data_IF_872599207670
#
_entry.id   IF_872599207670
#
_cell.length_a   1.000
_cell.length_b   1.000
_cell.length_c   1.000
_cell.angle_alpha   90.00
_cell.angle_beta   90.00
_cell.angle_gamma   90.00
#
_symmetry.space_group_name_H-M   'P 1'
#
loop_
_entity.id
_entity.type
_entity.pdbx_description
1 polymer ?
#
# COMPACT_ATOMS: atom_id res chain seq x y z
N UNK A 1 -1.54 60.20 -15.27
CA UNK A 1 -1.33 59.39 -16.21
C UNK A 1 -1.70 58.14 -16.12
N UNK A 2 -2.68 57.90 -16.57
CA UNK A 2 -3.60 56.43 -16.83
C UNK A 2 -3.39 54.95 -17.36
N UNK A 3 -2.76 54.13 -17.18
CA UNK A 3 -2.30 53.13 -17.50
C UNK A 3 -3.16 52.04 -17.47
N UNK A 4 -3.54 51.82 -19.24
CA UNK A 4 -4.08 50.83 -19.66
C UNK A 4 -4.47 49.24 -18.82
N UNK A 5 -5.39 48.79 -18.90
CA UNK A 5 -4.96 47.45 -18.59
C UNK A 5 -5.55 46.62 -19.73
N UNK A 6 -4.89 45.64 -20.37
CA UNK A 6 -5.40 44.69 -21.37
C UNK A 6 -6.26 44.12 -21.06
N UNK A 7 -7.39 44.13 -21.43
CA UNK A 7 -8.63 43.05 -21.57
C UNK A 7 -8.18 41.91 -22.33
N UNK A 8 -8.18 40.59 -21.59
CA UNK A 8 -8.15 39.27 -21.93
C UNK A 8 -9.50 38.53 -23.10
N UNK A 9 -9.38 38.27 -23.79
CA UNK A 9 -10.37 37.75 -24.63
C UNK A 9 -10.69 36.46 -24.17
N UNK A 10 -12.00 35.86 -23.97
CA UNK A 10 -12.15 34.48 -23.24
C UNK A 10 -12.91 34.00 -24.63
N UNK A 11 -12.17 33.21 -25.68
CA UNK A 11 -12.80 32.41 -26.44
C UNK A 11 -13.50 31.42 -25.66
N UNK A 12 -14.85 31.31 -26.40
CA UNK A 12 -15.79 30.62 -26.01
C UNK A 12 -15.88 29.37 -26.76
N UNK A 13 -15.49 28.52 -26.45
CA UNK A 13 -15.80 27.06 -27.23
C UNK A 13 -16.96 26.54 -27.22
N UNK A 14 -17.35 26.35 -28.49
CA UNK A 14 -18.69 25.99 -28.77
C UNK A 14 -18.73 24.02 -28.47
N UNK A 15 -19.35 23.52 -27.57
CA UNK A 15 -19.35 22.06 -27.33
C UNK A 15 -21.32 21.92 -28.35
N UNK A 16 -20.82 21.58 -29.81
CA UNK A 16 -21.52 20.98 -30.57
C UNK A 16 -22.13 19.23 -29.74
N UNK A 17 -23.35 19.43 -29.63
CA UNK A 17 -24.09 18.53 -29.52
C UNK A 17 -23.85 17.00 -30.43
N UNK A 18 -23.81 16.24 -29.53
CA UNK A 18 -23.74 15.08 -30.39
C UNK A 18 -25.71 14.38 -30.63
N UNK A 19 -26.64 14.50 -31.56
CA UNK A 19 -27.25 14.14 -31.87
C UNK A 19 -27.53 12.46 -31.48
N UNK A 20 -28.34 11.66 -30.75
CA UNK A 20 -28.32 10.49 -30.56
C UNK A 20 -29.14 9.91 -31.78
N UNK A 21 -28.71 9.27 -32.92
CA UNK A 21 -29.58 8.49 -34.27
C UNK A 21 -29.57 7.39 -32.92
N UNK A 22 -31.07 7.05 -32.46
CA UNK A 22 -31.87 6.24 -32.11
C UNK A 22 -32.05 5.20 -33.21
N UNK A 23 -31.55 4.66 -33.20
CA UNK A 23 -31.89 3.08 -34.58
C UNK A 23 -33.36 2.27 -33.73
N UNK A 24 -34.54 2.49 -34.42
CA UNK A 24 -35.65 1.90 -34.57
C UNK A 24 -35.82 0.22 -34.45
N UNK A 25 -35.12 -0.69 -33.46
CA UNK A 25 -35.14 -1.91 -33.18
C UNK A 25 -37.01 -2.28 -32.81
N UNK A 26 -37.87 -2.21 -33.66
CA UNK A 26 -39.47 -2.65 -33.52
C UNK A 26 -39.35 -3.90 -34.00
N UNK A 27 -38.50 -5.60 -33.23
CA UNK A 27 -39.34 -6.66 -33.94
C UNK A 27 -39.23 -7.28 -32.47
N UNK A 28 -40.52 -7.80 -32.24
CA UNK A 28 -41.34 -8.62 -31.20
C UNK A 28 -40.32 -10.11 -31.55
N UNK A 29 -38.83 -10.22 -30.80
CA UNK A 29 -38.39 -11.46 -30.85
C UNK A 29 -38.74 -12.11 -29.62
N UNK A 30 -39.98 -12.95 -29.09
CA UNK A 30 -40.42 -13.94 -28.47
C UNK A 30 -39.33 -14.76 -28.42
N UNK A 31 -38.77 -14.27 -27.01
CA UNK A 31 -37.11 -15.02 -26.73
C UNK A 31 -37.74 -15.99 -25.67
N UNK A 32 -37.75 -16.67 -25.56
CA UNK A 32 -38.51 -18.00 -25.03
C UNK A 32 -37.61 -17.57 -23.43
N UNK A 33 -38.35 -17.56 -22.41
CA UNK A 33 -38.44 -17.12 -20.80
C UNK A 33 -37.30 -18.06 -20.27
N UNK A 34 -35.80 -17.82 -20.60
CA UNK A 34 -34.78 -18.70 -19.87
C UNK A 34 -33.30 -18.06 -19.87
N UNK A 35 -33.21 -17.23 -21.44
CA UNK A 35 -31.86 -16.80 -21.77
C UNK A 35 -31.46 -15.26 -21.43
N UNK A 36 -32.86 -14.77 -21.89
CA UNK A 36 -32.44 -13.06 -21.75
C UNK A 36 -32.78 -12.69 -20.42
N UNK A 37 -33.48 -13.29 -19.47
CA UNK A 37 -33.07 -13.04 -18.15
C UNK A 37 -31.48 -13.23 -17.47
N UNK A 38 -30.64 -13.86 -17.89
CA UNK A 38 -29.45 -13.50 -17.79
C UNK A 38 -28.84 -12.86 -18.23
N UNK A 39 -29.26 -11.26 -18.78
CA UNK A 39 -28.31 -10.27 -19.15
C UNK A 39 -28.89 -9.47 -18.17
N UNK A 40 -30.04 -9.81 -17.61
CA UNK A 40 -30.03 -8.62 -16.68
C UNK A 40 -29.87 -8.58 -14.91
N UNK A 41 -28.67 -7.60 -15.22
CA UNK A 41 -28.73 -7.20 -14.15
C UNK A 41 -28.89 -7.38 -12.78
N UNK A 42 -29.29 -7.90 -11.81
CA UNK A 42 -29.83 -7.76 -10.49
C UNK A 42 -29.91 -6.66 -9.83
N UNK A 43 -30.87 -5.48 -9.81
CA UNK A 43 -30.69 -4.64 -9.09
C UNK A 43 -30.31 -4.48 -7.94
N UNK A 44 -29.67 -4.52 -6.99
CA UNK A 44 -28.99 -4.45 -5.70
C UNK A 44 -30.30 -3.63 -5.01
N UNK A 45 -30.34 -4.98 -3.91
CA UNK A 45 -30.96 -4.55 -2.57
C UNK A 45 -30.43 -3.56 -1.65
N UNK A 46 -31.04 -2.37 -1.08
CA UNK A 46 -30.38 -2.01 0.23
C UNK A 46 -30.85 -2.69 1.29
N UNK A 47 -29.28 -2.88 1.77
CA UNK A 47 -30.23 -3.72 3.02
C UNK A 47 -29.26 -2.28 4.83
N UNK A 48 -29.41 -1.20 4.19
CA UNK A 48 -29.59 -0.38 4.99
C UNK A 48 -28.23 0.37 5.68
N UNK A 49 -28.02 0.16 7.20
CA UNK A 49 -26.89 0.51 7.68
C UNK A 49 -26.39 -0.50 8.25
N UNK A 50 -25.09 -0.09 7.84
CA UNK A 50 -23.90 -0.96 8.60
C UNK A 50 -23.16 -0.50 9.70
N UNK A 51 -23.38 -0.47 11.27
CA UNK A 51 -22.85 0.41 11.98
C UNK A 51 -21.63 0.19 12.71
N UNK A 52 -20.47 -0.09 12.51
CA UNK A 52 -19.56 -0.72 12.69
C UNK A 52 -19.29 -0.33 14.74
N UNK A 53 -18.93 -1.29 15.76
CA UNK A 53 -18.67 -0.84 17.06
C UNK A 53 -17.19 -0.88 16.59
N UNK A 54 -17.04 0.09 17.38
CA UNK A 54 -15.42 0.87 17.49
C UNK A 54 -14.06 0.12 18.25
N UNK A 55 -15.06 -0.22 19.29
CA UNK A 55 -14.44 -0.52 20.37
C UNK A 55 -13.31 -1.92 20.12
N UNK A 56 -12.24 -1.84 20.29
CA UNK A 56 -11.30 -2.74 20.05
C UNK A 56 -10.73 -3.45 18.39
N UNK A 57 -11.33 -2.17 17.72
CA UNK A 57 -11.73 -1.74 16.52
C UNK A 57 -10.72 -0.63 16.02
N UNK A 58 -10.63 0.04 16.34
CA UNK A 58 -10.16 1.88 16.18
C UNK A 58 -9.49 2.00 15.47
N UNK A 59 -7.86 1.08 15.17
CA UNK A 59 -7.46 1.83 14.22
C UNK A 59 -8.11 1.43 12.54
N UNK A 60 -8.65 0.59 12.33
CA UNK A 60 -9.70 0.16 11.54
C UNK A 60 -10.80 0.87 11.13
N UNK A 61 -11.60 1.41 12.25
CA UNK A 61 -12.76 2.39 11.96
C UNK A 61 -12.02 3.95 12.01
N UNK A 62 -10.75 4.02 12.49
CA UNK A 62 -10.25 5.43 11.81
C UNK A 62 -9.44 5.31 10.81
N UNK A 63 -9.17 4.69 10.03
CA UNK A 63 -8.62 4.72 8.54
C UNK A 63 -9.75 4.23 7.83
N UNK A 64 -11.29 3.61 7.88
CA UNK A 64 -12.14 4.02 7.30
C UNK A 64 -13.07 5.08 6.92
N UNK A 65 -12.83 5.98 8.14
CA UNK A 65 -13.43 7.30 8.65
C UNK A 65 -12.28 8.32 7.72
N UNK A 66 -10.68 8.55 7.84
CA UNK A 66 -10.42 8.80 6.95
C UNK A 66 -10.58 9.03 5.49
N UNK A 67 -10.67 8.11 5.08
CA UNK A 67 -11.33 7.49 3.75
C UNK A 67 -12.91 8.44 3.22
N UNK A 68 -13.05 8.01 4.52
CA UNK A 68 -14.91 8.80 4.04
C UNK A 68 -15.16 10.33 4.51
N UNK A 69 -14.07 10.58 5.44
CA UNK A 69 -14.61 12.11 5.78
C UNK A 69 -13.70 12.99 5.11
N UNK A 70 -12.58 12.24 4.74
CA UNK A 70 -11.33 12.95 3.76
C UNK A 70 -10.61 12.99 2.74
N UNK A 71 -10.44 11.58 2.58
CA UNK A 71 -9.89 11.09 1.25
C UNK A 71 -10.53 11.24 -0.35
N UNK A 72 -11.93 10.59 0.44
CA UNK A 72 -12.97 10.51 -1.10
C UNK A 72 -13.84 12.22 -1.15
N UNK A 73 -13.72 12.56 -0.16
CA UNK A 73 -14.66 14.16 -0.06
C UNK A 73 -13.44 15.04 -1.27
N UNK A 74 -12.33 14.99 -0.69
CA UNK A 74 -10.73 15.65 -1.16
C UNK A 74 -10.58 15.51 -2.59
N UNK A 75 -11.38 14.44 -3.43
CA UNK A 75 -11.55 13.95 -4.89
C UNK A 75 -12.93 13.62 -5.46
N UNK A 76 -14.09 14.28 -4.64
CA UNK A 76 -15.39 14.54 -5.15
C UNK A 76 -15.93 13.09 -5.25
N UNK A 77 -15.75 11.93 -4.55
CA UNK A 77 -16.08 10.70 -4.55
C UNK A 77 -17.33 10.79 -3.63
N UNK A 78 -18.54 10.83 -4.57
CA UNK A 78 -19.83 10.52 -3.60
C UNK A 78 -20.10 8.74 -3.10
N UNK A 79 -20.80 9.16 -2.25
CA UNK A 79 -21.35 7.63 -1.70
C UNK A 79 -20.16 7.06 -0.81
N UNK A 80 -18.74 7.86 -0.33
CA UNK A 80 -17.75 6.87 -0.11
C UNK A 80 -18.21 6.19 1.33
N UNK A 81 -19.29 6.24 2.15
CA UNK A 81 -19.63 5.66 3.14
C UNK A 81 -20.33 4.34 2.69
N UNK A 82 -20.95 3.99 1.10
CA UNK A 82 -21.45 2.59 0.54
C UNK A 82 -20.51 1.83 0.45
N UNK A 83 -21.10 0.46 0.80
CA UNK A 83 -20.23 -0.57 0.44
C UNK A 83 -21.36 -1.75 -0.39
N UNK A 84 -20.57 -1.55 -1.84
CA UNK A 84 -21.63 -2.67 -2.41
C UNK A 84 -21.29 -4.12 -2.54
N UNK A 85 -21.93 -4.96 -2.41
CA UNK A 85 -21.19 -6.29 -1.94
C UNK A 85 -20.62 -6.76 -3.15
N UNK A 86 -19.84 -7.53 -3.18
CA UNK A 86 -19.22 -8.55 -4.16
C UNK A 86 -19.82 -9.93 -4.69
N UNK A 87 -20.01 -10.73 -3.08
CA UNK A 87 -20.38 -11.72 -3.08
C UNK A 87 -19.66 -12.52 -2.40
N UNK A 88 -19.67 -13.71 -1.61
CA UNK A 88 -19.26 -15.01 -0.81
C UNK A 88 -18.12 -15.27 -1.84
N UNK A 89 -17.14 -15.05 -1.23
CA UNK A 89 -16.01 -15.76 -2.05
C UNK A 89 -15.75 -15.52 -3.31
N UNK A 90 -16.07 -14.14 -3.81
CA UNK A 90 -16.02 -13.74 -5.17
C UNK A 90 -14.46 -13.86 -5.43
N UNK A 91 -14.16 -13.37 -6.68
CA UNK A 91 -12.43 -13.58 -7.38
C UNK A 91 -12.17 -11.78 -7.13
N UNK A 92 -13.41 -10.89 -6.69
CA UNK A 92 -13.13 -9.68 -6.99
C UNK A 92 -12.24 -9.20 -5.61
N UNK A 93 -12.74 -10.37 -4.14
CA UNK A 93 -12.12 -10.14 -3.20
C UNK A 93 -10.24 -9.98 -3.26
N UNK A 94 -10.15 -11.03 -3.84
CA UNK A 94 -8.68 -11.23 -3.92
C UNK A 94 -7.94 -10.25 -5.15
N UNK A 95 -8.88 -10.13 -6.44
CA UNK A 95 -9.01 -8.91 -6.90
C UNK A 95 -8.27 -7.48 -6.51
N UNK A 96 -9.50 -6.97 -5.34
CA UNK A 96 -9.53 -6.09 -5.33
C UNK A 96 -8.32 -5.68 -4.03
N UNK A 97 -8.03 -6.47 -2.86
CA UNK A 97 -6.54 -6.99 -2.60
C UNK A 97 -5.34 -6.50 -2.87
N UNK A 98 -5.54 -7.14 -4.14
CA UNK A 98 -4.21 -6.58 -5.24
C UNK A 98 -4.35 -5.52 -6.17
N UNK A 99 -5.30 -4.73 -6.39
CA UNK A 99 -5.81 -2.85 -7.33
C UNK A 99 -5.38 -2.35 -5.63
N UNK A 100 -5.54 -2.45 -4.56
CA UNK A 100 -5.85 -1.97 -3.31
C UNK A 100 -4.36 -1.48 -2.85
N UNK A 101 -3.58 -2.74 -3.34
CA UNK A 101 -1.81 -2.64 -2.66
C UNK A 101 -1.82 -3.04 -1.69
N UNK A 102 -2.32 -3.74 -0.95
CA UNK A 102 -2.67 -4.35 0.60
C UNK A 102 -2.17 -5.91 0.51
N UNK A 103 -2.11 -6.48 -0.57
CA UNK A 103 -1.56 -7.71 -0.92
C UNK A 103 -0.83 -7.71 -2.44
N UNK A 104 0.76 -7.93 -2.25
CA UNK A 104 1.22 -8.31 -3.78
C UNK A 104 1.79 -9.79 -4.01
N UNK A 105 1.16 -10.16 -4.56
CA UNK A 105 1.82 -12.00 -5.36
C UNK A 105 3.54 -11.94 -5.46
N UNK A 106 4.05 -13.09 -5.14
CA UNK A 106 5.49 -13.41 -5.73
C UNK A 106 5.11 -13.89 -6.90
N UNK A 107 6.02 -13.96 -8.32
CA UNK A 107 5.81 -14.72 -9.00
C UNK A 107 6.39 -16.19 -8.62
N UNK A 108 5.74 -17.27 -9.37
CA UNK A 108 6.63 -18.54 -8.27
C UNK A 108 8.04 -18.72 -8.95
N UNK A 109 8.70 -19.12 -7.20
CA UNK A 109 10.47 -19.21 -8.00
C UNK A 109 10.69 -20.27 -9.42
N UNK A 110 11.25 -20.43 -10.39
CA UNK A 110 11.41 -20.54 -11.37
C UNK A 110 10.78 -20.36 -12.84
N UNK A 111 9.65 -19.00 -12.12
CA UNK A 111 9.44 -18.06 -13.33
C UNK A 111 9.97 -16.47 -13.72
N UNK A 112 11.48 -16.46 -13.49
CA UNK A 112 12.08 -16.12 -14.20
C UNK A 112 12.15 -15.90 -15.23
N UNK A 113 11.46 -14.99 -16.12
CA UNK A 113 11.05 -14.77 -17.33
C UNK A 113 12.79 -14.59 -18.02
N UNK A 114 12.86 -16.20 -18.29
CA UNK A 114 13.75 -16.35 -19.48
C UNK A 114 13.58 -15.32 -20.23
N UNK A 115 14.52 -14.30 -19.88
CA UNK A 115 14.57 -12.77 -21.14
C UNK A 115 15.43 -13.25 -22.02
N UNK A 116 13.91 -13.34 -23.13
CA UNK A 116 13.96 -14.34 -24.33
C UNK A 116 15.10 -13.18 -25.13
N UNK A 117 16.10 -14.19 -24.76
CA UNK A 117 17.39 -13.66 -25.98
C UNK A 117 16.73 -14.13 -27.36
N UNK A 118 16.58 -13.44 -27.85
CA UNK A 118 15.84 -13.45 -29.49
C UNK A 118 16.89 -14.34 -30.06
N UNK A 119 17.17 -15.50 -29.79
CA UNK A 119 18.02 -16.37 -30.70
C UNK A 119 17.71 -16.29 -32.31
N UNK A 120 18.19 -16.27 -33.13
CA UNK A 120 17.39 -15.79 -34.55
C UNK A 120 16.91 -17.54 -34.89
N UNK A 121 16.01 -17.19 -35.47
CA UNK A 121 15.01 -18.49 -35.83
C UNK A 121 15.79 -18.96 -36.77
N UNK A 122 16.50 -19.99 -37.11
CA UNK A 122 17.30 -20.80 -37.68
C UNK A 122 16.15 -21.51 -38.92
N UNK A 123 15.78 -21.55 -39.58
CA UNK A 123 14.56 -22.08 -40.43
C UNK A 123 14.47 -23.69 -39.95
N UNK A 124 13.30 -23.85 -40.09
CA UNK A 124 13.10 -25.67 -39.63
C UNK A 124 12.59 -26.32 -40.86
N UNK A 125 13.54 -27.53 -40.58
CA UNK A 125 13.25 -28.73 -41.73
C UNK A 125 12.34 -29.31 -41.72
N UNK A 126 11.55 -30.17 -42.67
CA UNK A 126 10.04 -30.49 -42.75
C UNK A 126 10.02 -31.35 -42.03
N UNK A 127 9.24 -32.22 -41.22
CA UNK A 127 9.00 -33.68 -40.68
C UNK A 127 8.19 -34.12 -40.94
N UNK A 128 8.13 -35.27 -40.80
CA UNK A 128 7.31 -36.50 -41.17
C UNK A 128 5.99 -36.60 -40.55
N UNK A 129 4.98 -36.71 -40.98
CA UNK A 129 3.67 -36.79 -40.71
C UNK A 129 3.51 -37.88 -39.41
N UNK A 130 2.79 -36.61 -38.61
CA UNK A 130 2.07 -36.73 -36.61
C UNK A 130 1.90 -38.17 -36.13
N UNK A 131 2.79 -38.91 -35.74
CA UNK A 131 2.05 -39.97 -35.27
C UNK A 131 1.15 -39.86 -33.97
N UNK A 132 -0.24 -40.67 -33.61
CA UNK A 132 -1.07 -39.94 -32.45
C UNK A 132 -0.83 -39.73 -31.36
N UNK A 133 -0.41 -38.74 -30.53
CA UNK A 133 -0.12 -38.26 -28.90
C UNK A 133 -0.94 -38.94 -27.89
N UNK A 134 -0.49 -39.49 -27.32
CA UNK A 134 -1.17 -40.16 -26.19
C UNK A 134 -2.09 -39.28 -24.93
N UNK A 135 -2.99 -39.48 -24.78
CA UNK A 135 -3.66 -38.18 -23.84
C UNK A 135 -2.78 -37.32 -22.71
N UNK A 136 -2.29 -36.43 -22.85
CA UNK A 136 -1.44 -35.37 -22.06
C UNK A 136 -2.13 -35.68 -20.27
N UNK A 137 -1.51 -36.42 -19.49
CA UNK A 137 -2.03 -36.06 -17.93
C UNK A 137 -2.24 -34.34 -17.72
N UNK A 138 -3.55 -34.51 -16.78
CA UNK A 138 -3.94 -33.13 -16.91
C UNK A 138 -2.71 -32.37 -15.72
N UNK A 139 -2.48 -31.23 -16.04
CA UNK A 139 -1.39 -30.44 -15.37
C UNK A 139 -1.52 -30.29 -14.19
N UNK A 140 -0.63 -30.52 -13.13
CA UNK A 140 -0.81 -30.39 -12.12
C UNK A 140 -1.26 -29.11 -11.15
N UNK A 141 -2.06 -28.17 -10.75
CA UNK A 141 -2.61 -27.05 -10.62
C UNK A 141 -0.95 -26.32 -10.17
N UNK A 142 -0.38 -25.25 -10.68
CA UNK A 142 0.88 -24.59 -10.64
C UNK A 142 0.63 -24.19 -8.71
N UNK A 143 1.54 -24.29 -8.03
CA UNK A 143 1.10 -23.94 -7.14
C UNK A 143 1.38 -22.31 -6.93
N UNK A 144 0.20 -21.32 -6.47
CA UNK A 144 0.28 -20.43 -6.38
C UNK A 144 1.74 -19.60 -5.50
N UNK A 145 2.13 -18.86 -5.96
CA UNK A 145 3.12 -17.96 -5.41
C UNK A 145 2.84 -17.63 -3.65
N UNK A 146 3.58 -17.06 -2.77
CA UNK A 146 3.28 -16.85 -1.65
C UNK A 146 2.77 -14.91 -2.27
N UNK A 147 2.07 -14.85 -1.11
CA UNK A 147 1.48 -13.59 -0.75
C UNK A 147 2.01 -12.63 0.55
N UNK A 148 2.28 -11.70 -0.27
CA UNK A 148 3.08 -10.44 0.41
C UNK A 148 2.23 -9.32 1.29
N UNK A 149 2.00 -9.24 2.42
CA UNK A 149 1.16 -7.86 2.57
C UNK A 149 2.44 -6.78 2.79
N UNK A 150 1.79 -5.51 2.24
CA UNK A 150 2.63 -4.57 2.19
C UNK A 150 3.38 -3.95 3.83
N UNK A 151 2.16 -4.42 4.63
CA UNK A 151 2.42 -4.26 6.21
C UNK A 151 3.49 -5.17 7.02
N UNK A 152 4.01 -5.86 5.90
CA UNK A 152 5.11 -6.69 6.18
C UNK A 152 7.04 -6.67 5.51
N UNK A 153 6.41 -5.61 4.26
CA UNK A 153 7.37 -5.68 3.87
C UNK A 153 8.50 -4.22 3.71
N UNK A 154 9.63 -4.33 3.38
CA UNK A 154 10.71 -3.13 3.79
C UNK A 154 10.56 -2.65 2.68
N UNK A 155 10.38 -1.33 2.35
CA UNK A 155 10.38 -0.11 3.90
C UNK A 155 9.43 0.09 4.25
N UNK A 156 7.82 -0.29 4.18
CA UNK A 156 6.68 0.15 4.53
C UNK A 156 6.27 -0.45 6.20
N UNK A 157 6.87 -1.67 6.05
CA UNK A 157 6.54 -1.86 7.55
C UNK A 157 6.94 -1.03 8.61
N UNK A 158 8.72 -0.96 7.72
CA UNK A 158 9.66 0.43 9.28
C UNK A 158 8.61 2.17 9.09
N UNK A 159 8.02 2.27 8.32
CA UNK A 159 7.07 3.52 7.90
C UNK A 159 5.73 3.30 8.64
N UNK A 160 5.21 2.60 8.58
CA UNK A 160 3.48 2.73 9.13
C UNK A 160 3.28 1.97 10.26
N UNK A 161 4.43 1.03 10.89
CA UNK A 161 4.16 0.44 12.10
C UNK A 161 4.60 1.17 13.09
N UNK A 162 4.21 2.01 14.47
CA UNK A 162 4.87 2.60 15.34
C UNK A 162 6.52 1.82 16.15
N UNK A 163 7.45 2.97 15.77
CA UNK A 163 8.60 2.12 15.85
C UNK A 163 8.76 1.06 17.23
N UNK A 164 7.86 1.56 18.45
CA UNK A 164 7.74 0.46 19.28
C UNK A 164 7.39 -0.45 19.10
N UNK A 165 6.82 -1.33 18.05
CA UNK A 165 6.12 -2.06 17.64
C UNK A 165 6.44 -2.82 16.44
N UNK A 166 8.02 -2.47 15.88
CA UNK A 166 8.32 -3.16 14.70
C UNK A 166 8.38 -4.51 14.97
N UNK A 167 8.93 -5.16 15.89
CA UNK A 167 9.15 -6.30 16.41
C UNK A 167 7.97 -7.43 16.05
N UNK A 168 6.66 -7.02 16.31
CA UNK A 168 5.00 -7.24 16.21
C UNK A 168 4.80 -7.34 15.05
N UNK A 169 6.23 -6.85 13.49
CA UNK A 169 5.13 -6.66 12.09
C UNK A 169 4.82 -7.63 11.27
N UNK A 170 5.65 -9.16 11.75
CA UNK A 170 4.63 -10.00 11.36
C UNK A 170 3.25 -10.30 11.60
N UNK A 171 2.25 -10.07 12.61
CA UNK A 171 1.29 -9.87 13.38
C UNK A 171 0.45 -8.67 12.97
N UNK A 172 0.52 -7.74 12.08
CA UNK A 172 0.23 -6.73 11.59
C UNK A 172 -0.02 -7.01 10.46
N UNK A 173 -1.55 -6.29 10.12
CA UNK A 173 -2.43 -6.69 8.71
C UNK A 173 -2.61 -5.19 7.89
N UNK A 174 -2.31 -5.15 6.68
CA UNK A 174 -2.95 -4.34 5.66
C UNK A 174 -4.79 -3.98 5.93
N UNK A 175 -5.30 -3.04 6.68
CA UNK A 175 -6.76 -2.87 6.34
C UNK A 175 -6.55 -2.20 5.12
N UNK A 176 -7.69 -1.82 4.29
CA UNK A 176 -8.03 -1.15 3.30
C UNK A 176 -9.64 -1.02 3.24
N UNK A 177 -9.39 0.17 2.86
CA UNK A 177 -10.84 1.14 2.47
C UNK A 177 -10.73 1.88 1.11
N UNK A 178 -11.91 1.49 0.56
CA UNK A 178 -12.78 0.92 0.74
C UNK A 178 -12.54 -0.76 0.89
N UNK A 179 -13.24 -1.77 1.30
CA UNK A 179 -13.19 -3.03 1.95
C UNK A 179 -13.12 -3.87 0.58
N UNK A 180 -12.50 -4.87 0.44
CA UNK A 180 -12.26 -5.71 -0.35
C UNK A 180 -13.37 -6.54 -0.93
N UNK A 181 -14.11 -6.27 0.24
CA UNK A 181 -15.46 -6.84 -0.16
C UNK A 181 -16.37 -6.30 -0.86
N UNK A 182 -15.88 -5.16 -0.92
CA UNK A 182 -16.99 -3.75 -1.74
C UNK A 182 -16.23 -4.03 -3.40
N UNK A 183 -17.62 -3.74 -4.19
CA UNK A 183 -17.32 -3.40 -5.70
C UNK A 183 -16.34 -2.32 -6.09
N UNK A 184 -14.86 -2.11 -6.42
CA UNK A 184 -14.10 -1.05 -6.82
C UNK A 184 -13.89 -1.56 -8.47
N UNK A 185 -13.40 -0.15 -8.84
CA UNK A 185 -12.72 -0.06 -10.15
C UNK A 185 -12.04 -0.90 -10.20
N UNK A 186 -10.63 -1.31 -11.20
CA UNK A 186 -9.21 -1.88 -11.03
C UNK A 186 -8.60 -0.37 -10.72
N UNK A 187 -7.28 -0.71 -10.54
CA UNK A 187 -5.88 0.54 -10.20
C UNK A 187 -5.90 1.37 -11.39
N UNK A 188 -5.98 2.59 -11.65
CA UNK A 188 -5.66 2.97 -12.29
C UNK A 188 -7.01 3.50 -13.72
N UNK A 189 -8.03 2.84 -13.81
CA UNK A 189 -9.15 3.41 -13.62
C UNK A 189 -9.48 4.81 -14.19
N UNK A 190 -10.40 5.55 -15.08
CA UNK A 190 -10.70 7.15 -14.92
C UNK A 190 -11.86 7.02 -13.74
N UNK A 191 -11.82 8.39 -12.56
CA UNK A 191 -12.58 8.31 -11.41
C UNK A 191 -11.90 7.56 -10.70
N UNK A 192 -11.18 6.50 -9.86
CA UNK A 192 -10.72 5.80 -9.16
C UNK A 192 -9.44 6.90 -8.55
N UNK A 193 -9.80 6.36 -7.23
CA UNK A 193 -8.88 7.15 -6.23
C UNK A 193 -8.12 5.75 -5.41
N UNK A 194 -6.98 5.73 -4.57
CA UNK A 194 -6.33 5.16 -4.47
C UNK A 194 -7.16 4.55 -2.86
N UNK A 195 -7.15 3.53 -2.41
CA UNK A 195 -7.74 2.92 -0.85
C UNK A 195 -6.72 3.59 -0.18
N UNK A 196 -7.50 3.65 1.24
CA UNK A 196 -6.86 4.05 2.51
C UNK A 196 -6.24 2.91 2.64
N UNK A 197 -4.93 2.77 3.36
CA UNK A 197 -4.23 1.44 3.56
C UNK A 197 -3.91 2.29 4.91
N UNK A 198 -3.83 1.32 6.20
CA UNK A 198 -3.44 1.35 7.40
C UNK A 198 -2.79 0.08 7.71
N UNK A 199 -1.49 0.20 7.89
CA UNK A 199 -0.69 -0.85 9.08
C UNK A 199 -1.91 -1.27 10.65
N UNK A 200 -1.83 -2.02 10.85
CA UNK A 200 -2.62 -2.20 12.40
C UNK A 200 -2.61 -3.53 13.24
N UNK A 201 -2.64 -3.81 14.14
CA UNK A 201 -2.35 -5.21 14.71
C UNK A 201 -3.79 -6.14 13.89
N UNK A 202 -3.01 -7.76 13.96
CA UNK A 202 -4.56 -8.57 13.27
C UNK A 202 -6.27 -7.86 13.96
N UNK A 203 -5.77 -8.50 15.38
CA UNK A 203 -6.91 -8.26 15.97
C UNK A 203 -7.88 -7.06 15.87
N UNK A 204 -7.52 -5.99 15.67
CA UNK A 204 -8.28 -4.81 15.59
C UNK A 204 -8.77 -5.34 13.95
N UNK A 205 -8.18 -5.41 13.30
CA UNK A 205 -8.61 -5.26 11.52
C UNK A 205 -9.93 -6.65 11.68
N UNK A 206 -9.65 -7.59 12.36
CA UNK A 206 -10.38 -8.40 12.24
C UNK A 206 -11.34 -8.12 13.24
N UNK A 207 -11.89 -7.40 13.99
CA UNK A 207 -12.88 -6.92 14.76
C UNK A 207 -14.16 -6.40 14.31
N UNK A 208 -13.19 -5.45 13.18
CA UNK A 208 -14.13 -4.78 11.97
C UNK A 208 -14.65 -6.03 10.75
N UNK A 209 -13.96 -6.64 10.32
CA UNK A 209 -13.85 -7.85 9.47
C UNK A 209 -14.58 -9.03 9.49
N UNK A 210 -15.25 -9.33 11.11
CA UNK A 210 -16.11 -10.04 11.82
C UNK A 210 -17.46 -9.67 11.88
N UNK A 211 -17.21 -8.01 12.39
CA UNK A 211 -18.84 -7.93 11.91
C UNK A 211 -19.62 -7.51 11.02
N UNK A 212 -18.36 -6.63 9.82
CA UNK A 212 -18.77 -7.18 8.59
C UNK A 212 -19.63 -8.15 7.99
N UNK A 213 -18.76 -9.21 8.63
CA UNK A 213 -19.23 -10.78 8.12
C UNK A 213 -20.26 -11.22 8.42
N UNK A 214 -20.13 -10.75 9.69
CA UNK A 214 -21.78 -10.89 10.30
C UNK A 214 -23.02 -10.10 9.96
N UNK A 215 -22.69 -9.24 9.22
CA UNK A 215 -23.71 -8.14 8.84
C UNK A 215 -23.83 -8.82 7.23
N UNK A 216 -23.01 -9.05 6.50
CA UNK A 216 -23.46 -9.76 5.45
C UNK A 216 -23.77 -11.21 5.33
N UNK A 217 -23.82 -11.99 6.32
CA UNK A 217 -24.49 -12.93 6.76
C UNK A 217 -26.10 -12.94 7.12
N UNK A 218 -26.24 -11.21 7.52
CA UNK A 218 -27.55 -11.70 8.42
C UNK A 218 -27.60 -12.03 10.21
N UNK A 219 -26.48 -12.45 10.58
CA UNK A 219 -26.32 -12.62 11.90
C UNK A 219 -26.20 -12.04 12.67
N UNK A 220 -26.83 -12.05 13.86
CA UNK A 220 -27.10 -10.95 14.59
C UNK A 220 -27.92 -10.20 14.81
N UNK A 221 -27.97 -8.97 15.62
CA UNK A 221 -29.47 -7.95 15.81
C UNK A 221 -28.46 -6.41 14.78
N UNK A 222 -28.75 -5.89 14.00
CA UNK A 222 -28.46 -4.91 13.20
C UNK A 222 -29.06 -3.41 13.53
N UNK A 223 -28.92 -2.67 14.26
CA UNK A 223 -29.86 -1.69 14.46
C UNK A 223 -30.55 -0.98 12.97
N UNK A 224 -29.70 -0.54 12.27
CA UNK A 224 -29.73 0.49 10.85
C UNK A 224 -30.29 -0.72 9.69
N UNK A 225 -30.22 -2.49 10.04
CA UNK A 225 -30.47 -3.01 8.82
C UNK A 225 -32.14 -2.98 8.52
N UNK A 226 -32.19 -3.17 7.18
CA UNK A 226 -33.81 -3.13 6.34
C UNK A 226 -33.92 -4.56 6.16
N UNK A 227 -33.06 -4.89 5.69
CA UNK A 227 -33.21 -6.34 5.14
C UNK A 227 -32.82 -7.72 5.75
N UNK A 228 -33.57 -8.56 5.68
CA UNK A 228 -33.40 -10.06 6.59
C UNK A 228 -32.65 -10.79 6.22
N UNK A 229 -31.71 -11.78 6.48
CA UNK A 229 -31.04 -12.95 5.47
C UNK A 229 -29.34 -12.54 5.00
N UNK A 230 -29.31 -13.03 4.15
CA UNK A 230 -27.82 -13.01 3.77
C UNK A 230 -27.64 -12.13 2.76
N UNK A 231 -26.94 -11.07 2.12
CA UNK A 231 -26.26 -10.49 1.85
C UNK A 231 -26.15 -11.00 0.04
N UNK A 232 -26.03 -10.88 -1.22
CA UNK A 232 -25.83 -11.33 -2.66
C UNK A 232 -24.97 -10.24 -3.18
N UNK A 233 -24.33 -10.69 -4.20
CA UNK A 233 -23.86 -9.68 -5.14
C UNK A 233 -24.97 -8.27 -5.19
N UNK A 234 -24.03 -7.47 -5.60
CA UNK A 234 -24.74 -6.04 -5.68
C UNK A 234 -25.44 -5.64 -5.07
N UNK A 235 -25.76 -6.33 -3.56
CA UNK A 235 -26.39 -5.47 -2.29
C UNK A 235 -25.85 -4.43 -2.12
N UNK A 236 -26.43 -3.92 -0.91
CA UNK A 236 -25.44 -2.37 -0.38
C UNK A 236 -26.21 -2.20 0.98
N UNK A 237 -24.84 -1.54 1.50
CA UNK A 237 -25.20 -0.82 2.98
C UNK A 237 -24.57 0.20 2.55
N UNK A 238 -25.07 1.10 3.68
CA UNK A 238 -23.89 2.63 3.98
C UNK A 238 -23.35 2.35 5.12
N UNK A 239 -22.63 2.77 5.82
CA UNK A 239 -21.15 2.38 6.87
C UNK A 239 -21.94 3.86 7.87
N UNK A 240 -21.99 3.31 9.01
CA UNK A 240 -21.83 4.13 10.38
C UNK A 240 -20.53 3.80 11.42
N UNK A 241 -20.29 4.58 12.26
CA UNK A 241 -19.39 3.78 13.27
C UNK A 241 -19.59 4.35 14.44
N UNK A 242 -19.38 3.50 15.64
CA UNK A 242 -20.20 3.55 16.82
C UNK A 242 -18.99 3.60 17.83
N UNK A 243 -19.00 5.40 18.04
CA UNK A 243 -17.22 5.20 19.16
C UNK A 243 -17.62 5.38 20.29
N UNK A 244 -18.85 5.59 20.71
CA UNK A 244 -18.97 5.73 22.18
C UNK A 244 -18.41 5.12 23.35
N UNK A 245 -17.61 3.71 23.29
CA UNK A 245 -16.88 2.91 23.39
C UNK A 245 -15.31 2.85 23.20
N UNK A 246 -14.66 3.29 22.06
CA UNK A 246 -14.03 3.47 21.63
C UNK A 246 -12.75 4.02 22.41
N UNK A 247 -11.01 4.34 21.86
CA UNK A 247 -10.27 4.91 22.20
C UNK A 247 -10.32 5.97 21.50
N UNK A 248 -11.16 7.21 22.30
CA UNK A 248 -11.24 8.75 21.40
C UNK A 248 -9.91 9.16 20.56
N UNK A 249 -8.20 9.03 21.06
CA UNK A 249 -7.31 9.19 20.61
C UNK A 249 -6.94 8.39 19.85
N UNK A 250 -7.51 7.21 19.13
CA UNK A 250 -7.34 6.45 17.86
C UNK A 250 -8.22 6.34 16.82
N UNK A 251 -9.31 7.40 17.00
CA UNK A 251 -10.21 7.17 16.11
C UNK A 251 -10.41 8.79 15.55
N UNK A 252 -9.74 9.63 16.19
CA UNK A 252 -9.48 11.06 15.84
C UNK A 252 -10.62 11.72 14.16
N UNK A 253 -10.24 10.68 13.31
CA UNK A 253 -11.31 11.08 11.88
C UNK A 253 -12.50 10.86 11.86
N UNK A 254 -13.15 10.19 13.08
CA UNK A 254 -14.68 9.77 13.18
C UNK A 254 -15.02 10.91 13.96
N UNK A 255 -14.21 11.61 14.72
CA UNK A 255 -14.59 12.50 15.63
C UNK A 255 -15.01 14.31 15.23
N UNK A 256 -16.09 14.73 14.89
CA UNK A 256 -16.22 15.61 14.28
C UNK A 256 -15.98 16.64 14.82
N UNK A 257 -15.52 18.05 15.50
CA UNK A 257 -15.07 18.98 15.44
C UNK A 257 -15.80 19.93 15.82
N UNK A 258 -15.89 21.24 16.58
CA UNK A 258 -16.76 22.24 16.30
C UNK A 258 -16.26 23.20 15.03
N UNK A 259 -14.78 23.27 14.83
CA UNK A 259 -13.88 23.75 13.24
C UNK A 259 -14.16 22.65 12.55
N UNK A 260 -14.75 21.36 12.76
CA UNK A 260 -14.98 20.71 11.52
C UNK A 260 -14.31 19.33 11.38
N UNK A 261 -13.82 18.78 10.44
CA UNK A 261 -12.77 17.18 10.26
C UNK A 261 -11.47 17.60 10.24
N UNK A 262 -10.85 17.15 11.12
CA UNK A 262 -8.84 17.54 11.17
C UNK A 262 -9.17 16.44 9.95
N UNK A 263 -8.70 16.75 8.70
CA UNK A 263 -7.72 15.87 7.56
C UNK A 263 -6.66 15.65 7.62
N UNK A 264 -5.49 16.11 8.47
CA UNK A 264 -4.22 16.17 8.38
C UNK A 264 -4.36 14.55 9.05
N UNK A 265 -3.39 13.91 7.53
CA UNK A 265 -2.89 12.49 8.04
C UNK A 265 -2.05 12.18 9.36
N UNK A 266 -2.19 11.46 9.78
CA UNK A 266 -1.56 10.82 11.53
C UNK A 266 -0.42 10.52 10.99
N UNK A 267 0.12 10.01 9.82
CA UNK A 267 1.33 9.44 9.29
C UNK A 267 1.06 8.24 9.04
N UNK A 268 -0.07 7.54 9.38
CA UNK A 268 0.05 6.16 9.12
C UNK A 268 -1.15 5.55 7.98
N UNK A 269 -1.42 6.37 7.34
CA UNK A 269 -2.41 6.57 6.38
C UNK A 269 -1.70 6.55 5.01
N UNK A 270 -1.98 5.47 3.86
CA UNK A 270 -0.88 5.25 2.26
C UNK A 270 -1.77 5.03 1.60
N UNK A 271 -1.58 4.93 0.47
CA UNK A 271 -1.98 4.13 -0.48
C UNK A 271 -1.03 3.94 -1.68
N UNK A 272 -1.58 3.46 -2.06
CA UNK A 272 -0.43 2.87 -3.68
C UNK A 272 -0.69 3.51 -4.58
N UNK A 273 0.49 4.29 -4.83
CA UNK A 273 0.65 4.86 -5.69
C UNK A 273 1.03 4.74 -7.49
N UNK A 274 1.29 3.52 -7.54
CA UNK A 274 1.76 3.25 -9.06
C UNK A 274 1.68 1.34 -8.35
N UNK A 275 1.21 0.90 -9.77
CA UNK A 275 0.81 -1.08 -9.67
C UNK A 275 1.57 -1.05 -11.36
N UNK A 276 2.88 -1.76 -11.43
CA UNK A 276 3.29 -1.81 -12.63
C UNK A 276 2.60 -3.12 -13.16
N UNK A 277 2.60 -4.16 -12.23
CA UNK A 277 2.17 -5.88 -12.40
C UNK A 277 0.82 -5.95 -12.09
N UNK A 278 0.01 -6.97 -13.08
CA UNK A 278 -1.16 -7.23 -12.82
C UNK A 278 -1.13 -7.48 -11.43
N UNK A 279 -0.42 -8.54 -10.79
CA UNK A 279 -0.47 -8.87 -9.60
C UNK A 279 0.33 -8.24 -8.98
N UNK A 280 1.16 -7.53 -9.21
CA UNK A 280 2.10 -6.55 -7.65
C UNK A 280 3.02 -7.29 -7.55
N UNK A 281 3.72 -6.39 -7.01
CA UNK A 281 5.40 -7.15 -6.65
C UNK A 281 5.80 -6.06 -5.21
N UNK A 282 6.14 -6.80 -4.22
CA UNK A 282 7.30 -6.13 -3.08
C UNK A 282 8.00 -6.60 -2.98
N UNK A 283 8.98 -6.01 -3.97
CA UNK A 283 10.66 -6.67 -3.84
C UNK A 283 11.20 -6.11 -2.37
N UNK A 284 12.62 -6.68 -2.05
CA UNK A 284 12.94 -6.14 -1.19
C UNK A 284 14.34 -7.12 -1.49
N UNK A 285 15.49 -5.88 -1.65
CA UNK A 285 15.33 -4.61 -1.59
C UNK A 285 14.33 -4.35 -2.41
N UNK A 286 13.83 -3.12 -2.07
CA UNK A 286 12.73 -2.33 -3.52
C UNK A 286 13.98 -2.24 -4.63
N UNK A 287 13.71 -2.72 -5.46
CA UNK A 287 14.69 -2.38 -6.80
C UNK A 287 14.19 -0.54 -7.47
N UNK A 288 15.22 0.03 -7.02
CA UNK A 288 15.95 1.05 -7.60
C UNK A 288 15.16 1.67 -9.03
N UNK A 289 14.10 2.38 -9.31
CA UNK A 289 13.41 3.03 -10.54
C UNK A 289 13.15 2.32 -11.94
N UNK A 290 13.63 1.17 -12.02
CA UNK A 290 13.69 0.55 -13.40
C UNK A 290 13.91 -0.91 -13.56
N UNK A 291 13.10 -1.50 -12.52
CA UNK A 291 13.13 -2.55 -12.69
C UNK A 291 11.25 -3.10 -12.91
N UNK A 292 10.69 -1.85 -13.17
CA UNK A 292 9.30 -2.18 -13.38
C UNK A 292 8.46 -2.75 -12.72
N UNK A 293 8.59 -3.63 -11.33
CA UNK A 293 8.18 -5.03 -10.98
C UNK A 293 7.10 -4.56 -10.24
N UNK A 294 7.74 -3.55 -9.22
CA UNK A 294 7.29 -3.14 -7.82
C UNK A 294 5.74 -2.02 -7.44
N UNK A 295 5.31 -2.52 -6.70
CA UNK A 295 4.41 -1.32 -6.90
C UNK A 295 4.94 -0.24 -5.71
N UNK A 296 4.22 1.01 -5.62
CA UNK A 296 4.92 2.06 -5.14
C UNK A 296 3.69 2.45 -4.23
N UNK A 297 4.33 2.74 -2.91
CA UNK A 297 3.05 3.79 -2.40
C UNK A 297 3.27 5.13 -1.93
N UNK A 298 2.56 5.72 -1.63
CA UNK A 298 3.08 6.75 -0.37
C UNK A 298 1.88 7.40 0.85
N UNK A 299 2.76 8.21 1.08
CA UNK A 299 1.53 8.68 2.22
C UNK A 299 0.23 9.80 2.02
N UNK A 300 -0.55 9.31 1.94
CA UNK A 300 -2.13 10.13 1.54
C UNK A 300 -2.22 11.55 1.75
N UNK A 301 -2.64 12.29 1.01
CA UNK A 301 -3.11 13.87 1.21
C UNK A 301 -1.84 14.04 2.00
N UNK A 302 -0.73 13.89 1.45
CA UNK A 302 0.50 14.45 2.06
C UNK A 302 1.37 15.21 0.70
N UNK A 303 2.45 16.13 0.64
CA UNK A 303 3.44 16.21 -0.32
C UNK A 303 4.13 15.30 -0.19
N UNK A 304 4.09 14.13 -0.05
CA UNK A 304 4.94 12.89 -0.48
C UNK A 304 4.71 11.89 -1.60
N UNK A 305 5.21 12.06 -2.45
CA UNK A 305 4.80 11.57 -3.43
C UNK A 305 4.88 10.02 -3.71
N UNK A 306 6.07 9.67 -3.18
CA UNK A 306 6.55 7.92 -3.01
C UNK A 306 7.61 7.59 -2.04
N UNK A 307 7.61 6.97 -1.36
CA UNK A 307 8.19 6.12 0.07
C UNK A 307 9.07 5.42 -0.87
N UNK A 308 10.55 5.51 -0.99
CA UNK A 308 11.68 4.45 -1.06
C UNK A 308 12.31 4.14 -0.35
N UNK A 309 13.36 3.10 -0.45
CA UNK A 309 13.96 2.39 0.64
C UNK A 309 15.35 3.22 0.00
N UNK A 310 16.10 3.65 1.07
CA UNK A 310 17.38 4.25 1.35
C UNK A 310 18.40 3.30 2.26
N UNK A 311 19.54 3.44 1.50
CA UNK A 311 20.45 2.78 2.61
C UNK A 311 21.94 3.79 3.40
N UNK A 312 22.63 2.54 4.58
CA UNK A 312 23.81 3.42 5.17
C UNK A 312 24.73 2.22 4.86
N UNK A 313 25.69 1.91 4.22
CA UNK A 313 26.65 1.76 4.06
C UNK A 313 28.50 2.13 4.91
N UNK A 314 28.38 1.54 6.02
CA UNK A 314 29.96 1.92 6.41
C UNK A 314 30.45 0.87 7.20
N UNK A 315 32.04 1.10 6.97
CA UNK A 315 32.90 0.17 7.91
C UNK A 315 33.17 1.09 9.10
N UNK A 316 32.72 0.29 10.93
CA UNK A 316 33.43 0.66 12.09
C UNK A 316 35.05 0.49 11.88
N UNK A 317 35.83 0.82 12.35
CA UNK A 317 37.31 0.55 12.84
C UNK A 317 37.54 1.10 14.27
N UNK A 318 37.24 -0.27 15.27
CA UNK A 318 37.55 0.08 16.27
C UNK A 318 36.93 0.83 16.99
N UNK A 319 36.87 1.61 18.12
CA UNK A 319 35.47 1.85 19.00
C UNK A 319 35.37 3.11 18.47
N UNK A 320 36.05 3.96 17.20
CA UNK A 320 35.59 5.57 17.54
C UNK A 320 35.71 6.30 15.93
N UNK A 321 36.41 5.28 14.89
CA UNK A 321 36.18 5.60 13.55
C UNK A 321 35.23 5.02 13.02
N UNK A 322 34.60 5.22 11.97
CA UNK A 322 33.65 5.31 10.83
C UNK A 322 33.88 5.58 9.52
N UNK A 323 34.68 4.76 8.76
CA UNK A 323 35.15 4.93 7.57
C UNK A 323 34.22 4.76 6.30
N UNK A 324 34.60 4.49 4.78
CA UNK A 324 33.90 3.82 3.74
C UNK A 324 32.41 3.88 3.52
N UNK A 325 31.82 5.63 4.25
CA UNK A 325 30.59 5.80 3.99
C UNK A 325 29.95 6.28 3.18
N UNK A 326 28.98 5.11 2.30
CA UNK A 326 28.15 5.57 1.72
C UNK A 326 26.42 5.12 1.52
N UNK A 327 25.88 6.29 1.63
CA UNK A 327 24.88 6.75 1.36
C UNK A 327 23.66 6.16 0.07
N UNK A 328 22.89 5.38 0.17
CA UNK A 328 22.24 5.15 -1.10
C UNK A 328 21.07 5.80 -1.17
N UNK A 329 20.32 6.71 -1.94
CA UNK A 329 19.08 7.32 -1.84
C UNK A 329 18.06 6.13 -2.66
N UNK A 330 17.19 6.66 -2.99
CA UNK A 330 15.57 6.24 -3.04
C UNK A 330 15.37 5.70 -4.78
N UNK A 331 16.42 6.01 -5.67
CA UNK A 331 16.72 6.40 -6.79
C UNK A 331 18.20 5.31 -7.18
N UNK A 332 18.52 4.43 -5.91
CA UNK A 332 19.88 3.63 -6.10
C UNK A 332 21.22 4.46 -6.01
N UNK A 333 20.95 5.70 -6.58
CA UNK A 333 22.04 6.26 -6.07
C UNK A 333 22.82 6.36 -5.11
N UNK A 334 24.73 6.32 -5.11
CA UNK A 334 25.38 5.73 -4.06
C UNK A 334 25.95 7.15 -3.70
N UNK A 335 25.95 7.80 -2.78
CA UNK A 335 26.56 9.19 -2.28
C UNK A 335 27.44 8.50 -1.43
N UNK A 336 29.15 9.26 -1.71
CA UNK A 336 30.30 8.94 -0.50
C UNK A 336 30.11 10.09 0.55
N UNK A 337 29.69 9.78 1.21
CA UNK A 337 30.03 10.57 3.14
C UNK A 337 31.34 10.38 3.59
N UNK A 338 31.61 11.79 4.17
CA UNK A 338 33.33 11.76 4.92
C UNK A 338 33.33 10.92 5.84
N UNK A 339 34.27 10.41 6.11
CA UNK A 339 34.25 9.67 7.44
C UNK A 339 34.79 10.44 8.31
N UNK A 340 33.64 10.09 9.72
CA UNK A 340 33.72 10.51 10.95
C UNK A 340 34.42 9.72 12.07
N UNK A 341 34.69 10.60 13.59
CA UNK A 341 34.98 10.15 14.42
C UNK A 341 34.12 10.45 15.67
N UNK A 342 33.81 9.47 16.15
CA UNK A 342 33.14 9.78 17.29
C UNK A 342 33.69 9.54 18.55
N UNK A 343 34.78 10.30 19.17
CA UNK A 343 35.35 9.79 20.75
C UNK A 343 34.48 9.54 22.07
N UNK A 344 35.20 8.68 22.76
CA UNK A 344 34.19 8.72 23.81
C UNK A 344 33.64 7.56 24.11
N UNK A 345 32.79 7.26 24.78
CA UNK A 345 31.46 5.84 25.12
C UNK A 345 30.53 6.11 24.06
N UNK A 346 30.02 7.33 24.00
CA UNK A 346 28.80 7.78 23.31
C UNK A 346 28.77 9.13 22.51
N UNK A 347 28.17 9.71 21.69
CA UNK A 347 28.34 10.78 20.57
C UNK A 347 27.72 10.05 19.48
N UNK A 348 27.39 11.40 18.62
CA UNK A 348 27.23 11.14 16.88
C UNK A 348 27.99 12.26 16.27
N UNK A 349 27.84 11.56 14.87
CA UNK A 349 28.16 12.25 13.63
C UNK A 349 27.26 12.77 13.03
N UNK A 350 27.01 13.75 12.00
CA UNK A 350 25.86 13.93 11.03
C UNK A 350 26.76 13.73 9.23
N UNK A 351 25.90 13.05 9.05
CA UNK A 351 26.29 12.23 7.54
C UNK A 351 25.73 13.06 6.37
N UNK A 352 26.19 13.61 5.61
CA UNK A 352 25.85 14.01 4.31
C UNK A 352 25.77 13.50 3.36
N UNK A 353 25.31 13.76 2.25
CA UNK A 353 24.79 12.73 1.03
C UNK A 353 23.12 13.15 0.74
N UNK A 354 22.38 12.58 1.25
CA UNK A 354 21.14 12.85 1.22
C UNK A 354 20.79 13.83 1.49
N UNK A 355 19.05 13.87 0.64
CA UNK A 355 18.36 14.98 0.31
C UNK A 355 17.93 15.50 2.12
N UNK A 356 18.19 14.73 3.42
CA UNK A 356 17.78 15.21 4.46
C UNK A 356 19.01 14.69 5.28
N UNK A 357 19.82 15.31 6.43
CA UNK A 357 20.62 14.79 7.91
C UNK A 357 20.28 13.37 7.72
N UNK A 358 21.44 12.12 8.07
CA UNK A 358 21.55 11.94 9.02
C UNK A 358 22.50 10.79 9.86
N UNK A 359 22.00 10.92 11.14
CA UNK A 359 22.81 11.07 12.36
C UNK A 359 23.00 9.63 12.59
N UNK A 360 24.60 9.64 12.69
CA UNK A 360 25.04 8.07 13.49
C UNK A 360 25.68 8.36 14.54
N UNK A 361 24.40 7.63 15.83
CA UNK A 361 25.22 7.48 17.46
C UNK A 361 25.89 6.16 17.22
N UNK A 362 26.98 6.59 18.46
CA UNK A 362 28.01 5.16 18.84
C UNK A 362 27.24 4.71 20.66
N UNK A 363 26.77 3.63 20.22
CA UNK A 363 26.27 3.31 22.04
C UNK A 363 27.64 2.59 22.65
N UNK A 364 28.87 2.46 22.82
CA UNK A 364 29.26 2.07 23.05
C UNK A 364 30.75 1.92 22.35
N UNK A 365 31.66 -0.01 22.81
CA UNK A 365 32.80 -0.13 21.72
C UNK A 365 32.63 -0.95 20.44
N UNK A 366 33.41 -1.42 19.89
CA UNK A 366 33.30 -2.10 19.20
C UNK A 366 32.04 -3.23 18.74
N UNK A 367 30.81 -3.37 18.48
CA UNK A 367 30.12 -4.87 18.38
C UNK A 367 29.31 -4.60 19.27
N UNK A 368 29.10 -2.83 19.60
CA UNK A 368 27.67 -2.41 20.28
C UNK A 368 27.04 -1.63 19.12
N UNK A 369 26.00 -2.06 19.92
CA UNK A 369 24.43 -1.14 18.75
C UNK A 369 24.84 0.49 18.63
N UNK A 370 24.59 0.65 17.05
CA UNK A 370 24.68 1.97 16.52
C UNK A 370 23.43 2.42 16.34
N UNK A 371 23.23 3.53 16.95
CA UNK A 371 21.90 4.29 16.15
C UNK A 371 21.94 4.85 15.23
N UNK A 372 20.93 5.01 14.57
CA UNK A 372 20.42 6.41 13.59
C UNK A 372 19.17 6.87 13.52
N UNK A 373 19.53 8.27 12.92
CA UNK A 373 18.35 9.12 12.67
C UNK A 373 18.47 10.06 11.65
N UNK A 374 17.39 9.43 10.76
CA UNK A 374 17.33 10.59 9.46
C UNK A 374 15.85 11.49 9.65
N UNK A 375 16.18 12.54 8.97
CA UNK A 375 15.81 13.43 9.28
C UNK A 375 15.56 13.97 10.70
N UNK A 376 16.54 14.52 11.65
CA UNK A 376 16.20 14.47 13.25
C UNK A 376 14.97 15.28 13.22
N UNK A 377 14.21 15.31 14.36
CA UNK A 377 12.68 16.39 14.55
C UNK A 377 12.13 15.58 15.74
N UNK A 378 10.72 15.77 15.77
CA UNK A 378 9.71 15.30 16.71
C UNK A 378 9.23 14.10 15.96
N UNK A 379 8.95 13.17 16.40
CA UNK A 379 8.06 12.00 16.14
C UNK A 379 6.69 12.64 16.03
N UNK A 380 5.90 12.04 14.62
CA UNK A 380 4.60 12.11 13.98
C UNK A 380 4.59 13.73 13.68
N UNK A 381 5.40 15.01 14.26
CA UNK A 381 5.62 16.05 13.42
C UNK A 381 6.22 16.36 11.73
N UNK A 382 7.45 15.70 12.23
CA UNK A 382 8.62 15.78 10.99
C UNK A 382 7.32 14.25 10.30
N UNK A 383 7.11 13.81 8.97
CA UNK A 383 7.03 13.15 8.49
C UNK A 383 8.43 11.77 8.09
N UNK A 384 9.57 13.33 7.48
CA UNK A 384 10.14 12.28 7.14
C UNK A 384 11.95 11.67 8.38
N UNK A 385 11.33 12.29 9.63
CA UNK A 385 11.88 11.41 10.87
C UNK A 385 12.12 10.24 10.84
N UNK A 386 12.61 9.23 11.07
CA UNK A 386 12.63 7.65 11.31
C UNK A 386 13.95 7.71 12.28
N UNK A 387 13.77 6.74 13.41
CA UNK A 387 15.28 6.32 14.00
C UNK A 387 14.46 4.83 14.14
N UNK A 388 16.34 4.25 14.11
CA UNK A 388 16.25 2.86 13.97
C UNK A 388 18.08 2.64 14.80
N UNK A 389 18.19 1.36 15.16
CA UNK A 389 19.40 0.66 16.18
C UNK A 389 19.84 -0.38 14.49
N UNK A 390 21.28 -0.61 14.93
CA UNK A 390 21.87 -2.03 14.19
C UNK A 390 20.95 -3.50 14.51
N UNK A 391 19.95 -3.54 15.89
CA UNK A 391 19.58 -4.50 16.64
C UNK A 391 17.92 -4.35 15.77
N UNK A 392 17.41 -3.35 15.36
CA UNK A 392 16.36 -3.54 14.98
C UNK A 392 15.43 -4.34 14.05
N UNK A 393 14.92 -5.27 14.95
CA UNK A 393 13.95 -6.44 13.92
C UNK A 393 13.01 -5.92 13.17
N UNK A 394 12.55 -6.52 12.46
CA UNK A 394 11.19 -6.42 11.81
C UNK A 394 10.76 -7.39 10.85
N UNK A 395 9.81 -8.39 11.05
CA UNK A 395 9.35 -10.01 9.85
C UNK A 395 9.13 -9.68 8.84
N UNK A 396 9.83 -9.74 7.83
CA UNK A 396 9.76 -9.27 6.69
C UNK A 396 10.65 -10.09 5.75
N UNK A 397 10.65 -10.53 3.96
CA UNK A 397 11.58 -10.95 3.82
C UNK A 397 12.65 -10.28 3.78
N UNK A 398 13.85 -9.49 4.38
CA UNK A 398 14.76 -8.92 4.41
C UNK A 398 15.66 -9.14 3.55
N UNK A 399 16.87 -8.30 3.32
CA UNK A 399 18.15 -8.32 2.46
C UNK A 399 18.73 -9.84 3.02
N UNK A 400 18.76 -10.16 4.05
CA UNK A 400 19.25 -11.44 4.73
C UNK A 400 18.18 -12.62 4.83
N UNK A 401 18.19 -13.75 4.86
CA UNK A 401 17.03 -14.62 5.77
C UNK A 401 16.63 -13.77 6.84
N UNK A 402 17.30 -13.31 7.34
CA UNK A 402 17.11 -12.74 9.10
C UNK A 402 15.63 -11.36 9.38
N UNK A 403 15.47 -11.18 10.52
CA UNK A 403 14.59 -10.02 11.11
C UNK A 403 15.18 -8.78 11.20
N UNK A 404 16.68 -8.84 10.51
CA UNK A 404 16.95 -7.46 11.04
C UNK A 404 16.72 -6.04 9.83
N UNK A 405 16.69 -5.16 10.22
CA UNK A 405 17.26 -3.66 9.12
C UNK A 405 18.12 -3.94 8.67
N UNK A 406 19.37 -4.23 9.43
CA UNK A 406 20.77 -4.09 8.89
C UNK A 406 21.02 -5.68 9.02
N UNK A 407 22.13 -5.94 7.66
CA UNK A 407 23.41 -6.63 8.17
C UNK A 407 24.83 -6.16 8.94
N UNK A 408 25.24 -7.08 9.56
CA UNK A 408 25.98 -7.06 10.28
C UNK A 408 27.69 -7.66 9.74
N UNK A 409 28.86 -7.67 9.78
CA UNK A 409 30.07 -8.57 9.43
C UNK A 409 31.11 -8.35 10.47
N UNK A 410 31.89 -8.76 10.95
CA UNK A 410 33.15 -8.40 11.65
C UNK A 410 34.02 -9.05 11.06
N UNK A 411 35.18 -8.33 11.33
CA UNK A 411 36.64 -8.69 10.89
C UNK A 411 37.93 -8.28 11.76
N UNK A 412 38.25 -8.89 12.65
CA UNK A 412 39.23 -8.26 13.43
C UNK A 412 39.11 -7.05 14.14
N UNK A 413 39.04 -5.82 13.97
CA UNK A 413 39.13 -4.38 14.93
C UNK A 413 38.21 -3.77 13.55
N UNK A 414 37.17 -4.26 12.57
CA UNK A 414 36.85 -3.83 12.21
C UNK A 414 35.01 -4.24 12.07
N UNK A 415 34.22 -3.83 11.71
CA UNK A 415 32.70 -4.00 12.11
C UNK A 415 31.85 -3.63 10.16
N UNK A 416 31.63 -4.14 8.87
CA UNK A 416 30.83 -3.61 8.27
C UNK A 416 29.15 -3.40 8.63
N UNK A 417 28.68 -2.77 8.63
CA UNK A 417 27.79 -2.46 8.67
C UNK A 417 26.72 -1.70 7.34
N UNK A 418 25.36 -2.38 7.09
CA UNK A 418 24.50 -2.36 5.70
C UNK A 418 23.20 -2.14 6.33
N UNK A 419 22.81 -0.86 6.57
CA UNK A 419 21.20 -1.04 6.93
C UNK A 419 20.37 -0.25 6.15
N UNK A 420 19.21 -0.80 6.13
CA UNK A 420 18.01 0.21 4.87
C UNK A 420 16.88 0.67 6.26
N UNK A 421 16.63 1.81 5.02
CA UNK A 421 15.30 2.57 6.03
C UNK A 421 14.35 3.28 4.86
N UNK A 422 13.08 3.40 4.96
CA UNK A 422 12.35 4.01 4.46
C UNK A 422 12.95 5.72 4.57
N UNK A 423 12.93 6.24 3.44
CA UNK A 423 12.71 7.71 2.77
C UNK A 423 11.50 8.47 2.01
N UNK A 424 11.67 9.54 1.16
CA UNK A 424 10.64 10.20 0.42
C UNK A 424 11.11 10.24 -0.40
N UNK A 425 10.56 10.61 -1.51
CA UNK A 425 10.06 11.64 -2.60
C UNK A 425 8.76 12.32 -2.22
N UNK A 426 9.76 14.12 -2.17
CA UNK A 426 8.62 14.86 -2.19
C UNK A 426 7.67 15.64 -3.83
N UNK A 427 6.74 15.93 -3.97
CA UNK A 427 5.93 15.98 -5.17
C UNK A 427 6.67 16.76 -6.17
N UNK A 428 7.92 17.30 -5.86
CA UNK A 428 8.93 18.67 -6.48
C UNK A 428 10.32 17.51 -6.82
N UNK A 429 9.82 16.26 -7.08
CA UNK A 429 10.77 15.58 -7.30
C UNK A 429 12.19 14.96 -5.79
N UNK A 430 12.06 15.99 -4.72
CA UNK A 430 13.14 15.49 -4.20
C UNK A 430 12.83 15.11 -2.65
#
# INVERSE_FOLDING_TARGET
MFGLIPTALFATAALTQIEDVGIPFSGNLDVAPGRANRFQARAGTDFGILKFNCKGGESACNNACYYINCHAPANNIKDADKIVYTGPKSKDNDRNRRESGCQARHPPKGAHQKRQNHKPHKPKKPTKPHKPTKPTKPNKPKKLGSTTSVCRAFPYSQRFIPSDKHSEASSWQCDEWPPASSQQQPFGSSGRIANSLRCMPSHENEALGRQMASFYQGHGTWPGRKTAGKMARNDYARVEFDISQADGSKVSFCIKHVDGLHCDNDVYQFGLTKKRQKYGQISVPIEPNDSDQDNLYALQDTRFKRIFQCSIKLTREGDNHFKSIELGDGEGTKHEAPDCDIPGATGHCTLEGLPKELKLFKKGPLGSKLKFEYAPGEEQTNFNWYAWDTDSEGKGKGPTADKFYCKKGKSGNEEDIECWFPCYENADGR
#
